data_IF_275626720230
#
_entry.id   IF_275626720230
#
_cell.length_a   1.000
_cell.length_b   1.000
_cell.length_c   1.000
_cell.angle_alpha   90.00
_cell.angle_beta   90.00
_cell.angle_gamma   90.00
#
_symmetry.space_group_name_H-M   'P 1'
#
loop_
_entity.id
_entity.type
_entity.pdbx_description
1 polymer ?
#
# COMPACT_ATOMS: atom_id res chain seq x y z
N UNK A 1 -4.87 5.71 4.07
CA UNK A 1 -3.69 5.36 3.46
C UNK A 1 -3.60 3.61 3.78
N UNK A 2 -3.18 2.58 2.67
CA UNK A 2 -3.17 1.64 3.13
C UNK A 2 -1.84 0.92 2.99
N UNK A 3 -1.11 0.01 3.46
CA UNK A 3 -0.10 -1.07 3.49
C UNK A 3 -0.42 -1.76 2.45
N UNK A 4 0.54 -1.91 1.74
CA UNK A 4 0.51 -3.46 0.42
C UNK A 4 1.42 -3.83 0.12
N UNK A 5 1.83 -4.87 0.38
CA UNK A 5 2.36 -5.81 -0.46
C UNK A 5 2.97 -5.50 -1.79
N UNK A 6 3.72 -5.98 -2.50
CA UNK A 6 4.18 -6.13 -3.82
C UNK A 6 3.24 -6.41 -4.65
N UNK A 7 2.74 -7.03 -4.66
CA UNK A 7 1.29 -7.83 -5.45
C UNK A 7 0.14 -6.97 -5.42
N UNK A 8 0.12 -6.37 -4.81
CA UNK A 8 -1.33 -5.34 -4.26
C UNK A 8 -1.25 -4.03 -4.51
N UNK A 9 -0.30 -3.68 -4.52
CA UNK A 9 0.37 -1.96 -4.46
C UNK A 9 -0.48 -1.51 -5.77
N UNK A 10 -0.40 -2.32 -7.12
CA UNK A 10 -1.55 -1.50 -8.14
C UNK A 10 -2.26 -1.69 -7.77
N UNK A 11 -3.51 -2.33 -6.90
CA UNK A 11 -4.50 -2.40 -6.58
C UNK A 11 -4.84 -1.51 -5.74
N UNK A 12 -4.49 -0.98 -4.80
CA UNK A 12 -4.14 0.28 -4.02
C UNK A 12 -4.56 1.27 -4.85
N UNK A 13 -3.25 1.92 -5.93
CA UNK A 13 -2.82 2.88 -6.40
C UNK A 13 -4.50 3.40 -7.21
N UNK A 14 -4.90 2.10 -7.75
CA UNK A 14 -5.86 1.82 -8.57
C UNK A 14 -7.40 2.44 -7.96
N UNK A 15 -7.63 1.70 -6.79
CA UNK A 15 -8.52 2.20 -5.71
C UNK A 15 -8.59 3.80 -5.11
N UNK A 16 -7.43 3.93 -5.38
CA UNK A 16 -7.19 5.10 -4.90
C UNK A 16 -7.36 6.10 -5.71
N UNK A 17 -6.77 6.39 -6.62
CA UNK A 17 -7.18 6.92 -7.97
C UNK A 17 -8.60 7.32 -8.31
N UNK A 18 -9.58 5.90 -7.69
CA UNK A 18 -10.36 5.78 -8.14
C UNK A 18 -11.44 6.71 -7.24
N UNK A 19 -11.19 6.61 -6.31
CA UNK A 19 -12.14 7.56 -5.19
C UNK A 19 -11.50 8.36 -5.04
N UNK A 20 -10.32 9.03 -4.89
CA UNK A 20 -9.60 10.55 -4.42
C UNK A 20 -9.50 11.21 -5.72
N UNK A 21 -9.26 10.70 -6.99
CA UNK A 21 -8.91 11.27 -8.65
C UNK A 21 -7.47 11.89 -8.34
N UNK A 22 -6.78 11.37 -7.30
CA UNK A 22 -5.34 12.03 -7.36
C UNK A 22 -4.33 10.76 -7.52
N UNK A 23 -3.33 10.99 -7.74
CA UNK A 23 -2.33 10.22 -7.65
C UNK A 23 -1.60 9.79 -5.75
N UNK A 24 -2.01 8.80 -5.56
CA UNK A 24 -1.67 8.80 -3.88
C UNK A 24 0.66 9.07 -3.87
N UNK A 25 0.53 9.13 -2.70
CA UNK A 25 2.36 9.32 -2.62
C UNK A 25 2.53 7.45 -1.96
N UNK A 26 3.74 6.93 -2.64
CA UNK A 26 4.04 5.75 -2.57
C UNK A 26 5.28 5.74 -1.50
N UNK A 27 5.11 4.75 -0.66
CA UNK A 27 6.65 4.93 0.75
C UNK A 27 6.75 3.66 0.46
N UNK A 28 8.19 3.49 0.99
CA UNK A 28 8.01 1.88 1.43
C UNK A 28 7.83 1.46 2.71
N UNK A 29 7.75 0.39 3.14
CA UNK A 29 7.60 -0.09 4.92
C UNK A 29 9.15 -0.23 5.26
N UNK A 30 9.60 0.24 6.17
CA UNK A 30 10.70 -0.03 6.77
C UNK A 30 11.19 -1.37 7.17
N UNK A 31 12.23 -1.57 6.83
CA UNK A 31 12.74 -3.38 7.07
C UNK A 31 12.43 -3.84 8.60
N UNK A 32 12.72 -2.21 9.34
CA UNK A 32 12.32 -2.62 10.67
C UNK A 32 11.50 -2.89 11.20
N UNK A 33 10.02 -2.63 10.39
CA UNK A 33 8.57 -2.76 10.89
C UNK A 33 8.29 -3.94 10.28
N UNK A 34 8.20 -5.05 10.79
CA UNK A 34 8.22 -6.54 10.48
C UNK A 34 6.96 -6.53 10.65
N UNK A 35 6.12 -6.09 10.95
CA UNK A 35 4.48 -6.33 12.07
C UNK A 35 3.72 -5.95 10.96
N UNK A 36 4.24 -4.94 9.26
CA UNK A 36 2.87 -4.63 8.75
C UNK A 36 2.71 -5.59 7.91
N UNK A 37 1.45 -5.34 7.80
CA UNK A 37 0.58 -6.46 6.75
C UNK A 37 0.06 -5.95 5.90
N UNK A 38 -0.14 -6.75 4.69
CA UNK A 38 -0.74 -6.14 3.65
C UNK A 38 -2.55 -5.89 3.97
N UNK A 39 -2.95 -4.93 3.40
CA UNK A 39 -4.42 -4.46 3.70
C UNK A 39 -5.65 -5.36 2.98
N UNK A 40 -5.04 -5.76 2.05
CA UNK A 40 -5.64 -6.89 0.76
C UNK A 40 -5.17 -8.16 0.80
N UNK A 41 -4.16 -8.63 1.95
CA UNK A 41 -4.11 -10.01 1.73
C UNK A 41 -3.35 -10.37 3.80
N UNK A 42 -2.34 -11.11 3.69
CA UNK A 42 -2.36 -11.16 5.06
C UNK A 42 -0.47 -11.81 4.74
N UNK A 43 -0.39 -11.40 3.36
CA UNK A 43 1.04 -11.08 3.42
C UNK A 43 1.78 -9.89 4.15
N UNK A 44 3.18 -9.86 4.12
CA UNK A 44 4.07 -8.50 4.45
C UNK A 44 4.08 -7.42 3.78
N UNK A 45 3.18 -6.33 4.04
CA UNK A 45 3.39 -5.10 3.32
C UNK A 45 5.06 -4.52 2.89
N UNK A 46 5.03 -4.03 2.13
CA UNK A 46 6.24 -3.83 1.30
C UNK A 46 6.07 -2.35 1.04
N UNK A 47 4.80 -1.56 0.91
CA UNK A 47 4.39 -0.46 0.38
C UNK A 47 3.16 0.21 1.35
N UNK A 48 3.43 1.59 1.58
CA UNK A 48 2.18 2.51 1.81
C UNK A 48 1.92 3.43 1.05
N UNK A 49 0.76 3.25 0.67
CA UNK A 49 -0.08 4.15 -0.56
C UNK A 49 -1.29 5.46 0.07
N UNK A 50 -1.05 6.23 -0.33
CA UNK A 50 -1.81 7.02 0.30
C UNK A 50 -0.96 8.25 0.98
N UNK A 51 -1.82 9.08 1.36
CA UNK A 51 -1.24 10.37 2.01
C UNK A 51 -1.28 10.25 3.66
#
# INVERSE_FOLDING_TARGET
MWKCCEQHVELAIDMYVDEKQQAPEISTVSVDKKEEICDFCEQRAVYIVGN
#
